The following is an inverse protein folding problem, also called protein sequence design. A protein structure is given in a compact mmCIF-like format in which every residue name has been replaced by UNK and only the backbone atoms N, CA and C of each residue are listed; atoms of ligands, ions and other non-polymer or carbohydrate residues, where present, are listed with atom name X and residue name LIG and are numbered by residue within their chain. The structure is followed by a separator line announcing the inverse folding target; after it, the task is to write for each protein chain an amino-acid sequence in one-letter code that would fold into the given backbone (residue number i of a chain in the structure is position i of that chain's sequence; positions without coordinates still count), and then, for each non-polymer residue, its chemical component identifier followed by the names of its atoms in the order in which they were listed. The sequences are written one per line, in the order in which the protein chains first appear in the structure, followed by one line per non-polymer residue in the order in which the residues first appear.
data_IF_461471348599
#
_entry.id   IF_461471348599
#
_cell.length_a   1.000
_cell.length_b   1.000
_cell.length_c   1.000
_cell.angle_alpha   90.00
_cell.angle_beta   90.00
_cell.angle_gamma   90.00
#
_symmetry.space_group_name_H-M   'P 1'
#
loop_
_entity.id
_entity.type
_entity.pdbx_description
1 polymer ?
#
# COMPACT_ATOMS: atom_id res chain seq x y z
N UNK A 1 -29.16 21.35 12.28
CA UNK A 1 -27.61 21.25 11.73
C UNK A 1 -27.00 20.11 12.61
N UNK A 2 -26.68 18.64 11.72
CA UNK A 2 -26.17 17.60 11.66
C UNK A 2 -25.18 17.77 12.80
N UNK A 3 -25.18 17.35 13.57
CA UNK A 3 -23.88 16.81 13.99
C UNK A 3 -22.39 16.40 13.48
N UNK A 4 -21.17 16.93 13.65
CA UNK A 4 -20.01 16.41 12.64
C UNK A 4 -20.13 14.96 13.21
N UNK A 5 -20.08 14.32 12.77
CA UNK A 5 -20.31 12.93 12.76
C UNK A 5 -18.97 12.49 13.19
N UNK A 6 -19.40 12.18 14.69
CA UNK A 6 -18.31 11.72 15.75
C UNK A 6 -17.64 10.26 15.46
N UNK A 7 -17.63 9.84 14.38
CA UNK A 7 -16.59 8.52 14.15
C UNK A 7 -15.91 8.03 14.27
N UNK A 8 -15.24 6.89 15.12
CA UNK A 8 -13.82 6.69 15.16
C UNK A 8 -13.09 6.92 13.98
N UNK A 9 -11.65 7.46 14.65
CA UNK A 9 -10.46 7.25 13.27
C UNK A 9 -9.38 6.40 13.76
N UNK A 10 -9.18 5.34 12.74
CA UNK A 10 -8.39 4.09 13.18
C UNK A 10 -6.91 5.12 12.21
N UNK A 11 -5.61 5.47 13.33
CA UNK A 11 -4.81 5.77 13.06
C UNK A 11 -3.80 5.06 12.46
N UNK A 12 -3.79 3.78 12.59
CA UNK A 12 -3.04 2.51 12.34
C UNK A 12 -3.46 1.80 11.48
N UNK A 13 -3.34 1.82 10.11
CA UNK A 13 -3.73 0.62 9.12
C UNK A 13 -2.74 0.61 8.01
N UNK A 14 -2.64 -0.29 7.64
CA UNK A 14 -1.70 -1.24 6.28
C UNK A 14 -2.47 -1.43 5.36
N UNK A 15 -1.82 -0.89 4.16
CA UNK A 15 -2.69 -1.75 2.83
C UNK A 15 -1.21 -1.91 1.68
N UNK A 16 -1.67 -2.71 0.94
CA UNK A 16 -1.21 -3.10 -0.17
C UNK A 16 -2.45 -2.74 -1.43
N UNK A 17 -2.10 -1.79 -2.23
CA UNK A 17 -2.90 -1.29 -3.47
C UNK A 17 -3.34 -2.56 -4.22
N UNK A 18 -3.99 -2.74 -4.88
CA UNK A 18 -4.16 -3.84 -5.65
C UNK A 18 -3.91 -3.70 -7.64
N UNK A 19 -3.68 -2.39 -7.34
CA UNK A 19 -3.65 -1.66 -8.56
C UNK A 19 -1.94 -1.85 -8.48
N UNK A 20 -1.29 -1.63 -7.64
CA UNK A 20 0.35 -1.65 -7.24
C UNK A 20 0.90 -3.01 -7.79
N UNK A 21 -0.25 -4.08 -7.23
CA UNK A 21 -0.02 -5.57 -7.34
C UNK A 21 0.06 -6.24 -8.70
N UNK A 22 -1.04 -5.28 -9.84
CA UNK A 22 -0.77 -5.35 -10.86
C UNK A 22 0.24 -4.68 -12.00
N UNK A 23 0.63 -3.52 -11.49
CA UNK A 23 1.67 -3.06 -12.14
C UNK A 23 2.86 -3.47 -11.71
N UNK A 24 3.46 -3.93 -10.85
CA UNK A 24 4.27 -4.28 -10.36
C UNK A 24 4.51 -5.90 -11.15
N UNK A 25 3.57 -7.05 -11.48
CA UNK A 25 3.00 -7.98 -12.38
C UNK A 25 3.51 -7.98 -13.66
N UNK A 26 3.17 -6.32 -14.09
CA UNK A 26 3.50 -6.02 -15.61
C UNK A 26 4.68 -5.62 -15.57
N UNK A 27 5.36 -4.58 -14.87
CA UNK A 27 6.48 -3.80 -15.28
C UNK A 27 7.54 -4.14 -14.20
N UNK A 28 7.39 -4.32 -12.88
CA UNK A 28 8.11 -4.36 -11.71
C UNK A 28 9.40 -5.05 -11.75
N UNK A 29 9.34 -6.23 -12.32
CA UNK A 29 10.69 -6.66 -12.81
C UNK A 29 11.86 -5.94 -13.02
N UNK A 30 11.32 -4.77 -14.11
CA UNK A 30 12.48 -3.71 -14.21
C UNK A 30 13.18 -2.46 -12.83
N UNK A 31 12.64 -2.75 -12.40
CA UNK A 31 12.85 -2.64 -10.71
C UNK A 31 13.22 -3.62 -9.87
N UNK A 32 13.36 -4.69 -10.19
CA UNK A 32 13.67 -6.30 -9.30
C UNK A 32 12.33 -6.21 -8.39
N UNK A 33 11.42 -5.63 -8.60
CA UNK A 33 10.31 -6.82 -8.15
C UNK A 33 9.37 -7.68 -8.68
N UNK A 34 9.17 -8.71 -8.56
CA UNK A 34 8.49 -9.88 -9.40
C UNK A 34 6.97 -9.86 -8.15
N UNK A 35 6.21 -10.85 -8.92
CA UNK A 35 4.91 -10.98 -8.28
C UNK A 35 4.42 -12.25 -8.60
N UNK A 36 4.38 -13.70 -7.99
CA UNK A 36 4.04 -14.95 -7.95
C UNK A 36 2.30 -15.30 -7.08
N UNK A 37 1.96 -15.61 -8.22
CA UNK A 37 0.41 -16.02 -7.92
C UNK A 37 0.79 -17.24 -7.36
N UNK A 38 -0.10 -17.73 -5.96
CA UNK A 38 -0.06 -18.69 -4.65
C UNK A 38 -1.98 -19.12 -4.91
N UNK A 39 -1.55 -20.26 -4.71
CA UNK A 39 -2.97 -20.48 -4.41
C UNK A 39 -3.57 -19.45 -3.16
N UNK A 40 -3.15 -18.97 -2.31
CA UNK A 40 -3.52 -17.93 -1.21
C UNK A 40 -3.59 -16.44 -1.58
N UNK A 41 -3.25 -16.18 -3.31
CA UNK A 41 -3.07 -14.99 -3.60
C UNK A 41 -1.60 -14.75 -4.00
N UNK A 42 -1.61 -13.66 -4.62
CA UNK A 42 -0.03 -12.99 -5.04
C UNK A 42 0.89 -12.63 -3.61
N UNK A 43 1.89 -12.85 -4.07
CA UNK A 43 3.26 -12.42 -2.94
C UNK A 43 4.12 -11.93 -4.18
N UNK A 44 4.78 -10.87 -3.37
CA UNK A 44 5.72 -10.41 -4.12
C UNK A 44 7.06 -10.64 -3.38
N UNK A 45 7.89 -10.56 -4.36
CA UNK A 45 9.61 -11.04 -3.94
C UNK A 45 10.15 -9.51 -4.84
N UNK A 46 11.24 -8.75 -3.78
CA UNK A 46 12.13 -8.45 -3.85
C UNK A 46 13.67 -8.64 -4.68
N UNK A 47 14.36 -8.48 -5.69
CA UNK A 47 15.60 -8.70 -5.90
C UNK A 47 16.44 -9.05 -4.43
N UNK A 48 16.96 -10.32 -4.41
CA UNK A 48 18.40 -10.49 -3.39
C UNK A 48 17.45 -10.98 -2.02
N UNK A 49 15.97 -10.81 -2.02
CA UNK A 49 15.27 -11.46 -0.83
C UNK A 49 14.35 -12.35 -1.12
N UNK A 50 13.96 -13.70 -0.04
CA UNK A 50 13.39 -14.46 -0.20
C UNK A 50 11.67 -13.98 -0.94
N UNK A 51 10.64 -14.49 -0.88
CA UNK A 51 9.38 -14.05 -1.76
C UNK A 51 8.63 -14.08 -0.16
N UNK A 52 7.81 -12.96 -0.43
CA UNK A 52 7.08 -12.36 0.37
C UNK A 52 5.41 -13.89 0.99
N UNK A 53 5.34 -13.21 2.24
CA UNK A 53 4.15 -14.17 2.58
C UNK A 53 3.19 -13.72 1.52
N UNK A 54 1.48 -14.30 1.09
CA UNK A 54 1.09 -13.79 0.26
C UNK A 54 0.15 -12.76 0.88
N UNK A 55 -0.50 -12.12 0.18
CA UNK A 55 -1.07 -10.70 0.39
C UNK A 55 -2.02 -10.83 1.85
N UNK A 56 -2.84 -11.92 1.18
CA UNK A 56 -4.13 -11.71 1.84
C UNK A 56 -4.61 -10.80 2.15
N UNK A 57 -5.88 -10.35 3.07
CA UNK A 57 -5.97 -8.76 3.18
C UNK A 57 -5.68 -7.78 3.31
N UNK A 58 -4.64 -7.81 2.76
CA UNK A 58 -4.08 -6.17 2.66
C UNK A 58 -3.96 -6.00 1.32
N UNK A 59 -4.84 -6.42 0.37
CA UNK A 59 -4.74 -6.26 -0.87
C UNK A 59 -6.29 -6.36 -1.13
N UNK A 60 -7.34 -6.52 -0.38
CA UNK A 60 -8.50 -6.63 -0.90
C UNK A 60 -9.21 -5.37 -0.14
N UNK A 61 -10.15 -4.38 -0.90
CA UNK A 61 -10.53 -3.74 -0.43
C UNK A 61 -12.12 -4.07 0.05
N UNK A 62 -12.91 -5.16 -0.45
CA UNK A 62 -14.41 -4.76 -0.41
C UNK A 62 -14.40 -5.45 1.16
N UNK A 63 -13.80 -6.86 1.71
CA UNK A 63 -13.68 -6.81 3.08
C UNK A 63 -13.29 -6.04 3.93
N UNK A 64 -12.53 -5.01 3.88
CA UNK A 64 -11.87 -3.74 4.79
C UNK A 64 -13.12 -3.07 5.16
N UNK A 65 -13.77 -2.67 4.22
CA UNK A 65 -15.00 -1.96 4.24
C UNK A 65 -16.00 -2.45 5.00
N UNK A 66 -16.04 -3.52 4.67
CA UNK A 66 -17.03 -3.94 5.46
C UNK A 66 -16.98 -4.03 6.76
N UNK A 67 -15.63 -4.97 6.88
CA UNK A 67 -15.00 -4.51 8.29
C UNK A 67 -15.18 -3.23 9.20
N UNK A 68 -14.42 -2.26 8.47
CA UNK A 68 -14.88 -0.53 9.07
C UNK A 68 -16.99 -0.77 9.33
N UNK A 69 -17.48 -0.94 8.14
CA UNK A 69 -19.03 -0.46 8.65
C UNK A 69 -18.90 -1.51 10.44
N UNK A 70 -18.59 -2.94 10.02
CA UNK A 70 -19.17 -3.59 11.60
C UNK A 70 -18.05 -3.39 12.27
N UNK A 71 -17.27 -2.55 12.57
CA UNK A 71 -16.63 -1.89 13.62
C UNK A 71 -16.99 -0.34 13.95
N UNK A 72 -18.27 0.42 12.90
CA UNK A 72 -18.21 1.33 13.46
C UNK A 72 -17.02 2.23 13.03
N UNK A 73 -16.07 2.30 12.49
CA UNK A 73 -14.72 3.13 11.84
C UNK A 73 -15.39 4.02 11.13
N UNK A 74 -14.72 4.99 10.61
CA UNK A 74 -15.88 6.27 10.21
C UNK A 74 -14.54 6.71 9.34
N UNK A 75 -13.01 6.64 9.59
CA UNK A 75 -12.01 6.50 8.51
C UNK A 75 -10.42 5.73 8.93
N UNK A 76 -10.40 5.69 8.19
CA UNK A 76 -8.99 4.85 8.76
C UNK A 76 -7.58 5.45 7.55
N UNK A 77 -6.40 5.81 8.68
CA UNK A 77 -5.15 6.80 7.80
C UNK A 77 -4.56 5.19 7.48
N UNK A 78 -4.52 5.15 6.26
CA UNK A 78 -3.66 3.55 5.62
C UNK A 78 -1.95 4.35 5.38
N UNK A 79 -1.36 3.38 5.50
CA UNK A 79 0.37 3.60 5.21
C UNK A 79 0.39 2.00 4.70
N UNK A 80 1.89 2.04 3.68
CA UNK A 80 2.48 0.84 2.98
C UNK A 80 2.76 -0.55 4.22
N UNK A 81 2.61 -1.61 3.59
CA UNK A 81 2.81 -2.80 4.52
C UNK A 81 4.54 -2.75 4.46
N UNK A 82 5.04 -2.86 5.65
CA UNK A 82 6.47 -2.98 5.80
C UNK A 82 7.53 -3.41 4.70
N UNK A 83 6.69 -4.61 4.24
CA UNK A 83 7.69 -6.15 4.32
C UNK A 83 7.85 -5.37 2.36
N UNK A 84 7.08 -4.13 2.21
CA UNK A 84 7.09 -3.83 0.61
C UNK A 84 7.37 -2.52 0.79
N UNK A 85 8.52 -2.09 1.40
CA UNK A 85 8.78 -0.56 1.36
C UNK A 85 10.35 -0.25 0.32
N UNK A 86 10.65 -1.50 -0.19
CA UNK A 86 11.45 -1.11 -1.25
C UNK A 86 12.97 -0.44 -0.81
N UNK A 87 13.47 -0.86 0.75
CA UNK A 87 14.77 -0.53 0.86
C UNK A 87 15.86 -0.91 0.63
N UNK A 88 15.89 -2.41 0.24
CA UNK A 88 16.86 -3.09 -0.05
C UNK A 88 16.97 -2.98 -1.79
N UNK A 89 16.38 -1.85 -2.75
CA UNK A 89 16.36 -1.69 -3.50
C UNK A 89 17.49 -0.90 -4.22
N UNK A 90 18.46 -0.62 -5.43
CA UNK A 90 19.13 0.53 -5.40
C UNK A 90 18.25 1.83 -5.61
N UNK A 91 18.84 2.93 -4.97
CA UNK A 91 17.60 3.79 -4.35
C UNK A 91 17.23 4.65 -5.26
N UNK A 92 17.51 4.43 -6.77
CA UNK A 92 16.86 5.22 -8.19
C UNK A 92 15.39 4.15 -7.98
N UNK A 93 15.14 2.95 -7.83
CA UNK A 93 14.56 1.64 -8.12
C UNK A 93 13.42 2.14 -6.85
N UNK A 94 14.17 2.23 -5.78
CA UNK A 94 13.27 2.35 -4.77
C UNK A 94 12.58 4.16 -4.24
N UNK A 95 13.14 4.89 -4.93
CA UNK A 95 12.08 6.42 -5.51
C UNK A 95 11.02 6.21 -6.16
N UNK A 96 11.74 5.23 -7.46
CA UNK A 96 10.50 4.93 -8.68
C UNK A 96 8.97 3.87 -7.74
N UNK A 97 9.62 3.28 -6.96
CA UNK A 97 8.76 2.23 -6.36
C UNK A 97 7.96 2.65 -4.88
N UNK A 98 8.41 3.66 -4.05
CA UNK A 98 7.90 4.58 -3.45
C UNK A 98 6.98 5.58 -4.45
N UNK A 99 7.06 6.35 -5.51
CA UNK A 99 6.25 7.11 -6.04
C UNK A 99 5.12 6.02 -6.43
N UNK A 100 5.51 5.02 -7.07
CA UNK A 100 4.10 4.08 -7.53
C UNK A 100 3.31 3.75 -6.43
N UNK A 101 3.94 3.38 -5.62
CA UNK A 101 3.08 2.95 -4.08
C UNK A 101 2.23 4.38 -3.83
N UNK A 102 2.71 5.43 -4.02
CA UNK A 102 1.88 6.96 -3.20
C UNK A 102 0.95 7.21 -4.51
N UNK A 103 1.53 7.20 -5.99
CA UNK A 103 0.08 6.86 -6.94
C UNK A 103 -1.08 6.19 -6.72
N UNK A 104 -0.75 4.55 -6.28
CA UNK A 104 -1.23 3.64 -6.13
C UNK A 104 -2.17 4.32 -4.61
N UNK A 105 -1.61 4.36 -4.13
CA UNK A 105 -2.63 5.04 -2.53
C UNK A 105 -3.51 5.88 -2.49
N UNK A 106 -3.00 7.34 -3.73
CA UNK A 106 -3.79 8.03 -3.67
C UNK A 106 -5.13 7.64 -4.36
N UNK A 107 -4.96 6.71 -5.72
CA UNK A 107 -6.21 6.54 -6.23
C UNK A 107 -7.49 5.62 -5.14
N UNK A 108 -6.75 4.88 -4.48
CA UNK A 108 -7.42 4.07 -3.46
C UNK A 108 -8.16 4.83 -2.88
N UNK A 109 -7.75 6.18 -2.03
CA UNK A 109 -8.34 7.34 -1.38
C UNK A 109 -9.36 7.80 -2.74
N UNK A 110 -9.08 8.15 -3.71
CA UNK A 110 -9.71 9.35 -4.42
C UNK A 110 -11.47 8.24 -4.81
N UNK A 111 -10.99 6.91 -4.97
CA UNK A 111 -12.35 5.84 -5.47
C UNK A 111 -13.24 5.56 -4.07
N UNK A 112 -12.80 6.53 -3.38
CA UNK A 112 -13.39 6.07 -1.83
C UNK A 112 -13.26 7.03 -1.14
N UNK A 113 -14.37 7.94 -1.07
CA UNK A 113 -14.07 9.31 -0.83
C UNK A 113 -14.38 9.61 0.81
N UNK A 114 -13.92 10.11 1.38
CA UNK A 114 -14.16 9.98 3.18
C UNK A 114 -13.82 8.90 3.52
N UNK A 115 -13.80 7.89 3.58
CA UNK A 115 -13.03 6.30 4.36
C UNK A 115 -11.51 6.65 4.15
N UNK A 116 -10.75 6.99 3.50
CA UNK A 116 -9.53 6.64 3.94
C UNK A 116 -8.60 8.17 3.72
N UNK A 117 -7.20 8.50 4.21
CA UNK A 117 -6.41 8.77 4.37
C UNK A 117 -5.05 8.00 3.97
N UNK A 118 -4.26 8.90 3.68
CA UNK A 118 -2.84 8.28 3.04
C UNK A 118 -1.53 8.85 3.80
N UNK A 119 -0.97 7.98 4.57
CA UNK A 119 0.61 8.33 4.66
C UNK A 119 1.68 7.92 3.77
N UNK A 120 2.36 8.69 3.05
CA UNK A 120 3.22 8.71 1.62
C UNK A 120 4.53 7.66 2.39
N UNK A 121 5.27 6.42 1.61
CA UNK A 121 6.36 6.26 1.60
C UNK A 121 7.48 7.10 1.23
N UNK A 122 8.59 6.96 1.75
CA UNK A 122 9.81 7.77 1.40
C UNK A 122 11.04 6.45 0.66
N UNK A 123 11.47 6.69 0.38
CA UNK A 123 13.15 5.87 0.06
C UNK A 123 14.13 6.01 1.19
N UNK A 124 13.76 5.82 2.26
CA UNK A 124 15.08 5.96 3.65
C UNK A 124 16.12 5.72 3.17
N UNK A 125 16.63 5.16 2.35
CA UNK A 125 18.01 4.65 2.13
C UNK A 125 18.76 5.92 1.73
N UNK A 126 17.96 6.85 1.06
CA UNK A 126 18.37 8.21 0.52
C UNK A 126 17.98 9.53 0.81
N UNK A 127 18.42 10.67 1.37
CA UNK A 127 18.24 11.18 2.35
C UNK A 127 17.60 12.63 0.71
N UNK A 128 18.35 12.35 -0.15
CA UNK A 128 18.23 13.68 -1.14
C UNK A 128 16.57 13.54 -1.78
N UNK A 129 16.53 11.51 -2.22
CA UNK A 129 15.29 11.02 -2.74
C UNK A 129 14.14 11.17 -2.38
N UNK A 130 14.56 11.54 -0.81
CA UNK A 130 13.60 10.95 0.65
C UNK A 130 12.68 12.59 0.50
N UNK A 131 13.15 13.36 0.15
CA UNK A 131 12.89 14.93 0.59
C UNK A 131 12.29 15.73 -0.54
N UNK A 132 12.32 14.69 -1.98
CA UNK A 132 11.68 15.36 -2.88
C UNK A 132 10.15 15.59 -3.39
#
# INVERSE_FOLDING_TARGET
MTQPNNAPIDTHAHIVPESLVEEARAAGRTLGVTVEDTDSGPALQFQGLVPLRPLGGLARMEPRLEWMERQGVGIQILASWLDIQGYTLPAVHAATWARLFNEHLAQVINDNPGRFRGLATVPLQDGALAAR
#
